data_IF_984116021891
#
_entry.id   IF_984116021891
#
_cell.length_a   1.000
_cell.length_b   1.000
_cell.length_c   1.000
_cell.angle_alpha   90.00
_cell.angle_beta   90.00
_cell.angle_gamma   90.00
#
_symmetry.space_group_name_H-M   'P 1'
#
loop_
_entity.id
_entity.type
_entity.pdbx_description
1 polymer ?
#
# COMPACT_ATOMS: atom_id res chain seq x y z
N UNK A 1 -10.52 -10.61 62.59
CA UNK A 1 -9.31 -9.40 61.53
C UNK A 1 -10.03 -10.60 60.37
N UNK A 2 -10.61 -9.39 59.58
CA UNK A 2 -10.81 -9.93 58.32
C UNK A 2 -9.71 -10.07 57.25
N UNK A 3 -9.74 -11.08 56.58
CA UNK A 3 -8.55 -11.80 55.81
C UNK A 3 -8.74 -11.53 54.09
N UNK A 4 -8.32 -10.18 54.08
CA UNK A 4 -8.30 -9.10 52.41
C UNK A 4 -6.82 -10.14 51.82
N UNK A 5 -7.53 -10.80 51.08
CA UNK A 5 -6.64 -11.74 49.79
C UNK A 5 -6.98 -11.08 48.72
N UNK A 6 -6.90 -9.57 48.44
CA UNK A 6 -6.32 -9.83 47.38
C UNK A 6 -6.15 -10.11 45.83
N UNK A 7 -7.00 -9.83 45.22
CA UNK A 7 -7.77 -9.54 43.46
C UNK A 7 -6.45 -9.92 42.62
N UNK A 8 -6.46 -11.42 42.30
CA UNK A 8 -5.94 -12.16 41.47
C UNK A 8 -6.91 -12.06 40.04
N UNK A 9 -7.23 -10.64 39.33
CA UNK A 9 -7.31 -10.42 38.39
C UNK A 9 -6.07 -9.52 37.21
N UNK A 10 -5.27 -10.68 37.26
CA UNK A 10 -4.12 -10.27 35.72
C UNK A 10 -4.65 -9.90 35.00
N UNK A 11 -4.51 -8.53 34.74
CA UNK A 11 -4.56 -7.69 33.56
C UNK A 11 -4.14 -8.23 32.25
N UNK A 12 -5.15 -9.22 31.26
CA UNK A 12 -4.49 -10.17 30.12
C UNK A 12 -4.76 -8.35 29.24
N UNK A 13 -3.73 -8.00 28.64
CA UNK A 13 -3.47 -7.14 28.12
C UNK A 13 -3.90 -7.55 26.59
N UNK A 14 -5.12 -7.66 25.91
CA UNK A 14 -5.41 -7.47 24.75
C UNK A 14 -4.65 -6.08 24.29
N UNK A 15 -4.00 -5.51 24.15
CA UNK A 15 -3.37 -4.43 22.84
C UNK A 15 -3.66 -5.18 21.75
N UNK A 16 -4.80 -4.87 21.24
CA UNK A 16 -5.34 -5.30 20.08
C UNK A 16 -4.48 -3.92 19.60
N UNK A 17 -3.24 -4.20 18.81
CA UNK A 17 -2.51 -3.60 17.93
C UNK A 17 -3.34 -3.13 17.06
N UNK A 18 -4.38 -2.41 17.36
CA UNK A 18 -4.78 -2.19 15.41
C UNK A 18 -3.76 -0.88 15.13
N UNK A 19 -1.96 -1.67 14.31
CA UNK A 19 -1.98 -0.59 13.94
C UNK A 19 -2.37 -0.22 12.23
N UNK A 20 -3.79 0.51 12.77
CA UNK A 20 -4.48 1.01 11.84
C UNK A 20 -3.09 2.11 10.94
N UNK A 21 -2.41 1.33 9.84
CA UNK A 21 -1.26 1.54 9.01
C UNK A 21 -1.79 3.04 9.30
N UNK A 22 -0.88 3.70 9.66
CA UNK A 22 -0.19 4.91 9.43
C UNK A 22 -0.89 5.55 7.68
N UNK A 23 -1.64 6.32 7.96
CA UNK A 23 -2.18 6.80 5.96
C UNK A 23 -1.31 7.43 6.00
N UNK A 24 -0.19 6.69 5.21
CA UNK A 24 0.85 7.64 4.09
C UNK A 24 -0.11 7.68 3.63
N UNK A 25 -0.50 9.36 3.37
CA UNK A 25 -1.48 10.18 2.24
C UNK A 25 -0.79 9.00 0.82
N UNK A 26 -1.96 8.01 0.09
CA UNK A 26 -1.75 7.59 -0.57
C UNK A 26 -1.90 8.95 -1.88
N UNK A 27 -1.05 9.22 -2.46
CA UNK A 27 -0.96 10.17 -3.59
C UNK A 27 -1.81 9.31 -5.10
N UNK A 28 -2.71 9.40 -5.33
CA UNK A 28 -3.06 9.05 -6.36
C UNK A 28 -2.49 9.18 -7.99
N UNK A 29 -2.20 8.12 -8.55
CA UNK A 29 -1.18 8.65 -9.94
C UNK A 29 -0.32 8.81 -9.82
N UNK A 30 0.69 8.58 -8.98
CA UNK A 30 2.49 8.82 -8.56
C UNK A 30 3.00 7.77 -9.22
N UNK A 31 2.45 6.47 -9.71
CA UNK A 31 3.67 5.33 -10.06
C UNK A 31 2.87 5.37 -11.65
N UNK A 32 3.74 4.83 -12.17
CA UNK A 32 3.66 4.26 -13.31
C UNK A 32 4.55 3.06 -13.90
N UNK A 33 4.16 2.15 -14.40
CA UNK A 33 4.48 0.53 -14.63
C UNK A 33 6.01 0.43 -15.70
N UNK A 34 7.14 0.16 -15.37
CA UNK A 34 7.91 -0.04 -16.22
C UNK A 34 8.42 -1.72 -16.30
N UNK A 35 8.21 -1.97 -17.36
CA UNK A 35 8.59 -3.28 -17.34
C UNK A 35 7.89 -4.69 -16.32
N UNK A 36 8.47 -4.60 -15.26
CA UNK A 36 7.53 -5.74 -13.98
C UNK A 36 7.77 -4.95 -12.79
N UNK A 37 8.28 -3.61 -12.33
CA UNK A 37 8.13 -2.75 -11.67
C UNK A 37 7.15 -1.77 -11.61
N UNK A 38 6.85 -0.89 -10.28
CA UNK A 38 6.46 0.17 -10.58
C UNK A 38 7.22 1.56 -10.10
N UNK A 39 7.66 2.39 -10.70
CA UNK A 39 8.29 3.33 -10.55
C UNK A 39 7.78 4.32 -10.30
N UNK A 40 8.49 5.69 -9.83
CA UNK A 40 7.80 7.08 -9.42
C UNK A 40 7.68 8.36 -10.49
N UNK A 41 6.56 8.60 -11.05
CA UNK A 41 6.53 9.46 -12.11
C UNK A 41 7.59 10.76 -11.80
N UNK A 42 8.14 10.97 -13.06
CA UNK A 42 9.40 12.31 -13.23
C UNK A 42 8.70 13.06 -13.88
N UNK A 43 7.34 13.78 -13.36
CA UNK A 43 6.75 14.60 -14.64
C UNK A 43 6.84 14.56 -16.32
N UNK A 44 6.51 12.66 -16.34
CA UNK A 44 5.55 13.01 -17.73
C UNK A 44 4.16 13.27 -17.86
N UNK A 45 3.73 13.04 -19.34
CA UNK A 45 2.04 13.47 -19.39
C UNK A 45 1.09 11.55 -19.92
N UNK A 46 0.01 11.93 -19.48
CA UNK A 46 -0.97 10.49 -20.23
C UNK A 46 -1.22 11.49 -21.36
N UNK A 47 -0.93 10.58 -22.59
CA UNK A 47 -1.47 10.73 -23.74
C UNK A 47 -2.49 9.94 -23.93
N UNK A 48 -3.84 9.80 -24.77
CA UNK A 48 -4.67 9.04 -24.94
C UNK A 48 -4.45 7.90 -25.25
N UNK A 49 -4.54 6.63 -25.27
CA UNK A 49 -4.21 5.36 -25.86
C UNK A 49 -5.12 3.84 -25.22
N UNK A 50 -6.16 4.01 -25.82
CA UNK A 50 -7.44 3.12 -25.73
C UNK A 50 -6.73 1.45 -24.77
N UNK A 51 -6.84 1.19 -24.12
CA UNK A 51 -6.47 -0.20 -23.59
C UNK A 51 -5.12 0.05 -22.79
N UNK A 52 -4.47 1.14 -22.45
CA UNK A 52 -3.45 1.08 -21.59
C UNK A 52 -3.91 1.87 -20.63
N UNK A 53 -2.54 1.74 -19.63
CA UNK A 53 -3.01 2.65 -17.83
C UNK A 53 -1.71 3.23 -17.70
N UNK A 54 -2.37 5.01 -17.71
CA UNK A 54 -0.70 6.09 -17.92
C UNK A 54 -0.46 5.71 -16.31
N UNK A 55 -0.75 5.73 -15.85
CA UNK A 55 -0.64 5.33 -14.26
C UNK A 55 -1.22 4.94 -13.01
N UNK A 56 -0.48 4.26 -11.59
CA UNK A 56 -1.12 3.60 -10.75
C UNK A 56 -0.94 4.18 -9.36
N UNK A 57 -1.43 4.15 -8.35
CA UNK A 57 -1.90 4.45 -6.98
C UNK A 57 -1.51 3.39 -6.03
N UNK A 58 -0.69 3.38 -5.20
CA UNK A 58 0.10 2.50 -4.68
C UNK A 58 -0.57 2.49 -3.16
N UNK A 59 -1.20 1.15 -3.32
CA UNK A 59 -2.30 1.01 -2.43
C UNK A 59 -1.50 0.05 -1.12
N UNK A 60 -0.53 -0.26 -1.25
CA UNK A 60 -0.08 -1.23 -0.25
C UNK A 60 1.65 -1.43 -0.35
N UNK A 61 1.97 -2.25 0.89
CA UNK A 61 3.89 -2.64 0.47
C UNK A 61 3.49 -4.04 0.65
N UNK A 62 2.55 -5.03 0.61
CA UNK A 62 2.91 -6.35 1.11
C UNK A 62 3.78 -6.80 -0.29
N UNK A 63 5.16 -7.32 0.26
CA UNK A 63 5.85 -8.48 -0.14
C UNK A 63 5.51 -9.83 -0.05
N UNK A 64 5.93 -10.91 -1.15
CA UNK A 64 5.52 -12.30 -1.16
C UNK A 64 7.36 -13.15 -1.43
N UNK A 65 7.18 -14.41 -1.44
CA UNK A 65 8.12 -14.92 -1.95
C UNK A 65 8.34 -15.14 -3.72
N UNK A 66 6.94 -14.96 -4.13
CA UNK A 66 7.37 -14.41 -5.79
C UNK A 66 8.00 -13.12 -5.95
N UNK A 67 7.06 -12.16 -5.09
CA UNK A 67 7.41 -10.63 -5.45
C UNK A 67 8.24 -9.85 -3.69
N UNK A 68 9.62 -10.47 -4.11
CA UNK A 68 10.54 -9.84 -2.84
C UNK A 68 10.54 -8.28 -2.17
N UNK A 69 10.02 -7.83 -3.92
CA UNK A 69 10.20 -6.50 -3.70
C UNK A 69 8.77 -6.22 -3.56
N UNK A 70 8.26 -4.84 -2.98
CA UNK A 70 7.23 -4.12 -2.65
C UNK A 70 6.82 -3.59 -3.99
N UNK A 71 7.94 -3.14 -4.90
CA UNK A 71 7.18 -2.63 -6.16
C UNK A 71 7.43 -3.29 -7.41
N UNK A 72 7.29 -5.10 -6.91
CA UNK A 72 7.25 -5.61 -7.89
C UNK A 72 5.58 -6.45 -8.19
N UNK A 73 5.29 -6.33 -6.68
CA UNK A 73 4.16 -7.38 -6.28
C UNK A 73 2.55 -6.05 -6.68
N UNK A 74 2.12 -6.92 -7.77
CA UNK A 74 0.71 -5.82 -8.42
C UNK A 74 -0.33 -5.59 -7.44
N UNK A 75 -0.14 -6.51 -6.41
CA UNK A 75 -1.01 -6.35 -5.67
C UNK A 75 -1.52 -5.06 -4.95
N UNK A 76 -0.14 -4.23 -4.72
CA UNK A 76 0.33 -2.80 -4.09
C UNK A 76 -0.02 -1.84 -4.98
N UNK A 77 -0.47 -1.73 -6.21
CA UNK A 77 -0.74 -1.30 -6.70
C UNK A 77 -2.01 -0.92 -7.42
N UNK A 78 -2.90 -0.42 -7.91
CA UNK A 78 -4.44 0.24 -8.52
C UNK A 78 -4.03 0.90 -9.55
N UNK A 79 -4.73 0.77 -10.96
CA UNK A 79 -4.39 1.54 -11.91
C UNK A 79 -5.63 2.79 -11.41
N UNK A 80 -4.68 3.92 -11.77
CA UNK A 80 -5.53 5.13 -11.65
C UNK A 80 -6.16 6.23 -12.92
N UNK A 81 -5.56 6.23 -13.99
CA UNK A 81 -6.06 7.37 -15.54
C UNK A 81 -5.48 5.35 -16.46
N UNK A 82 -6.90 5.10 -16.88
CA UNK A 82 -7.30 3.90 -17.78
C UNK A 82 -7.01 4.92 -19.09
N UNK A 83 -7.10 4.26 -20.47
CA UNK A 83 -6.91 4.56 -21.65
C UNK A 83 -6.02 5.71 -22.05
N UNK A 84 -5.47 5.53 -21.46
CA UNK A 84 -3.85 6.54 -21.95
C UNK A 84 -2.58 5.70 -21.56
N UNK A 85 -1.36 6.32 -22.10
CA UNK A 85 0.07 5.64 -22.17
C UNK A 85 0.37 7.24 -21.15
N UNK A 86 1.73 6.60 -20.58
CA UNK A 86 2.65 7.55 -19.62
C UNK A 86 3.70 8.02 -21.16
N UNK A 87 4.13 8.97 -21.11
CA UNK A 87 5.02 9.80 -22.09
C UNK A 87 5.81 10.75 -20.93
N UNK A 88 7.02 9.91 -20.48
CA UNK A 88 7.89 10.69 -19.89
C UNK A 88 8.51 12.17 -20.29
#
# INVERSE_FOLDING_TARGET
MKNFKLLLATAVLFAVGSAFTASSKTVAGEYVKDGDTWELKDGGTCELEPSEVCDYTKIGSATTEQYPDQFQNPANFSAHTINARYEP
#
